data_IF_681119526147
#
_entry.id   IF_681119526147
#
_cell.length_a   1.000
_cell.length_b   1.000
_cell.length_c   1.000
_cell.angle_alpha   90.00
_cell.angle_beta   90.00
_cell.angle_gamma   90.00
#
_symmetry.space_group_name_H-M   'P 1'
#
loop_
_entity.id
_entity.type
_entity.pdbx_description
1 polymer ?
#
# COMPACT_ATOMS: atom_id res chain seq x y z
N UNK A 1 -1.15 -5.86 -1.87
CA UNK A 1 -1.23 -6.12 -0.36
C UNK A 1 -0.30 -5.60 -0.10
N UNK A 2 0.93 -5.45 -0.15
CA UNK A 2 1.25 -4.37 0.24
C UNK A 2 1.35 -2.88 -0.56
N UNK A 3 1.19 -1.76 -0.19
CA UNK A 3 1.21 -0.33 -0.46
C UNK A 3 -0.47 0.14 0.03
N UNK A 4 -0.42 0.58 1.31
CA UNK A 4 -1.30 1.52 2.17
C UNK A 4 -0.65 1.92 3.48
N UNK A 5 0.90 2.16 3.19
CA UNK A 5 1.44 3.04 4.74
C UNK A 5 1.06 4.53 4.06
N UNK A 6 0.40 4.75 5.35
CA UNK A 6 -0.01 6.29 5.30
C UNK A 6 0.98 7.35 5.55
N UNK A 7 2.04 7.46 4.33
CA UNK A 7 2.72 8.54 4.92
C UNK A 7 2.30 9.56 4.47
N UNK A 8 2.20 10.22 5.58
CA UNK A 8 1.33 11.76 6.05
C UNK A 8 1.80 12.77 4.96
N UNK A 9 2.41 12.89 4.31
CA UNK A 9 2.46 13.84 2.72
C UNK A 9 2.86 12.83 1.78
N UNK A 10 2.41 12.43 0.72
CA UNK A 10 2.89 11.79 -0.89
C UNK A 10 4.01 13.01 -1.02
N UNK A 11 3.81 13.61 -1.12
CA UNK A 11 5.00 15.03 -1.84
C UNK A 11 5.81 14.39 -1.17
N UNK A 12 6.06 14.48 0.00
CA UNK A 12 7.69 14.13 1.23
C UNK A 12 8.27 13.03 -0.08
N UNK A 13 7.48 11.74 0.48
CA UNK A 13 8.19 10.66 0.14
C UNK A 13 8.24 10.38 -1.30
N UNK A 14 7.30 11.02 -2.32
CA UNK A 14 7.97 10.76 -3.96
C UNK A 14 8.61 12.06 -4.35
N UNK A 15 8.75 13.13 -3.82
CA UNK A 15 9.53 14.27 -4.09
C UNK A 15 10.95 14.46 -3.38
N UNK A 16 11.38 13.99 -1.44
CA UNK A 16 12.45 13.62 -1.07
C UNK A 16 12.99 12.50 -0.87
N UNK A 17 12.14 11.09 -0.46
CA UNK A 17 12.82 9.97 -0.31
C UNK A 17 13.06 9.09 -1.34
N UNK A 18 11.76 9.01 -2.57
CA UNK A 18 12.87 8.47 -3.80
C UNK A 18 13.73 9.64 -4.51
N UNK A 19 13.70 10.32 -4.62
CA UNK A 19 15.45 11.07 -4.94
C UNK A 19 16.32 10.61 -4.64
N UNK A 20 16.39 10.68 -2.92
CA UNK A 20 17.33 10.75 -2.46
C UNK A 20 18.02 8.97 -2.37
N UNK A 21 16.59 8.47 -2.24
CA UNK A 21 16.96 6.53 -2.18
C UNK A 21 17.15 6.44 -3.71
N UNK A 22 17.11 7.25 -4.47
CA UNK A 22 18.20 6.99 -6.22
C UNK A 22 19.30 7.26 -5.57
N UNK A 23 19.28 8.47 -5.10
CA UNK A 23 21.14 8.80 -5.23
C UNK A 23 21.83 7.99 -4.56
N UNK A 24 21.69 7.24 -3.38
CA UNK A 24 21.81 6.98 -1.94
C UNK A 24 22.01 5.33 -2.98
N UNK A 25 21.56 4.99 -3.81
CA UNK A 25 21.48 3.28 -4.89
C UNK A 25 23.28 3.92 -5.53
N UNK A 26 22.62 5.03 -6.03
CA UNK A 26 24.14 5.14 -7.32
C UNK A 26 25.23 5.60 -6.63
N UNK A 27 25.34 6.71 -5.62
CA UNK A 27 26.57 6.99 -5.03
C UNK A 27 27.35 5.52 -4.56
N UNK A 28 26.31 4.67 -3.71
CA UNK A 28 26.90 3.23 -3.42
C UNK A 28 27.64 2.17 -4.73
N UNK A 29 26.84 2.47 -5.61
CA UNK A 29 27.71 1.84 -6.99
C UNK A 29 26.94 0.78 -6.97
N UNK A 30 26.01 0.67 -5.97
CA UNK A 30 24.62 -0.69 -6.54
C UNK A 30 23.94 -0.43 -7.92
N UNK A 31 25.02 -1.67 -8.98
CA UNK A 31 24.35 -1.24 -10.19
C UNK A 31 23.26 -2.68 -10.06
N UNK A 32 22.26 -2.52 -10.50
CA UNK A 32 20.93 -3.66 -10.79
C UNK A 32 19.59 -2.99 -10.01
N UNK A 33 19.37 -1.87 -9.46
CA UNK A 33 17.88 -1.46 -9.46
C UNK A 33 17.20 -1.19 -10.98
N UNK A 34 16.63 -2.57 -11.34
CA UNK A 34 16.38 -2.70 -12.25
C UNK A 34 14.78 -2.07 -12.14
N UNK A 35 14.36 -1.22 -12.72
CA UNK A 35 13.12 -0.97 -12.59
C UNK A 35 12.72 -1.71 -14.14
N UNK A 36 12.40 -2.52 -14.15
CA UNK A 36 11.40 -3.45 -15.03
C UNK A 36 9.79 -2.73 -14.71
N UNK A 37 9.64 -2.50 -16.25
CA UNK A 37 8.05 -2.42 -16.54
C UNK A 37 7.71 -3.90 -16.48
N UNK A 38 7.07 -4.39 -15.33
CA UNK A 38 6.11 -5.71 -15.61
C UNK A 38 5.09 -5.69 -15.52
N UNK A 39 3.99 -5.50 -16.54
CA UNK A 39 2.44 -5.98 -16.29
C UNK A 39 2.87 -7.37 -15.99
N UNK A 40 1.91 -7.98 -15.31
CA UNK A 40 1.50 -9.10 -14.60
C UNK A 40 3.08 -9.70 -13.48
N UNK A 41 3.24 -9.82 -12.43
CA UNK A 41 4.02 -10.37 -11.33
C UNK A 41 3.15 -11.84 -11.12
N UNK A 42 4.03 -12.72 -11.49
CA UNK A 42 3.58 -14.46 -11.35
C UNK A 42 5.04 -15.29 -10.32
N UNK A 43 4.67 -15.26 -9.45
CA UNK A 43 3.95 -15.81 -8.13
C UNK A 43 3.98 -15.86 -6.80
N UNK A 44 3.19 -15.17 -5.90
CA UNK A 44 2.82 -16.17 -4.46
C UNK A 44 1.79 -16.85 -4.58
N UNK A 45 1.27 -17.17 -3.24
CA UNK A 45 -0.17 -17.44 -3.11
C UNK A 45 -1.50 -16.09 -3.60
N UNK A 46 -1.07 -15.79 -3.74
CA UNK A 46 -1.96 -14.40 -4.41
C UNK A 46 -0.82 -13.33 -5.40
N UNK A 47 -1.56 -13.55 -6.50
CA UNK A 47 -1.52 -12.11 -7.70
C UNK A 47 -1.89 -11.60 -7.41
N UNK A 48 -0.64 -10.56 -7.93
CA UNK A 48 -1.03 -8.91 -7.88
C UNK A 48 -1.53 -7.65 -9.10
N UNK A 49 -2.69 -7.45 -9.06
CA UNK A 49 -2.75 -7.06 -10.73
C UNK A 49 -3.25 -5.41 -10.47
N UNK A 50 -2.34 -4.50 -10.90
CA UNK A 50 -2.56 -3.15 -11.31
C UNK A 50 -4.14 -2.85 -11.51
N UNK A 51 -4.79 -1.96 -11.11
CA UNK A 51 -6.37 -1.75 -11.23
C UNK A 51 -6.27 -0.35 -12.32
N UNK A 52 -5.12 -0.04 -12.60
CA UNK A 52 -5.36 1.36 -13.09
C UNK A 52 -3.67 1.38 -14.30
N UNK A 53 -3.40 2.07 -15.05
CA UNK A 53 -1.86 2.36 -15.20
C UNK A 53 -0.86 2.90 -14.44
N UNK A 54 0.20 1.93 -14.46
CA UNK A 54 0.94 1.88 -13.23
C UNK A 54 2.59 1.70 -13.27
N UNK A 55 3.37 2.47 -12.99
CA UNK A 55 4.85 2.33 -12.64
C UNK A 55 5.09 1.36 -11.77
N UNK A 56 5.68 0.70 -11.63
CA UNK A 56 6.21 -0.42 -10.46
C UNK A 56 7.86 -0.26 -10.26
N UNK A 57 8.16 -0.19 -8.78
CA UNK A 57 9.69 0.44 -8.58
C UNK A 57 9.80 -1.41 -7.44
N UNK A 58 10.98 -2.02 -7.72
CA UNK A 58 10.83 -3.30 -7.01
C UNK A 58 12.78 -3.29 -6.87
N UNK A 59 12.82 -3.75 -5.63
CA UNK A 59 14.64 -3.84 -5.28
C UNK A 59 14.63 -5.73 -4.68
N UNK A 60 15.25 -5.87 -5.16
CA UNK A 60 16.06 -7.72 -4.99
C UNK A 60 16.05 -7.86 -3.55
N UNK A 61 15.73 -8.87 -3.32
CA UNK A 61 16.64 -8.94 -1.69
C UNK A 61 18.30 -8.99 -1.58
N UNK A 62 18.55 -9.31 -2.68
CA UNK A 62 20.16 -9.37 -2.91
C UNK A 62 20.53 -8.26 -2.51
N UNK A 63 20.34 -6.82 -3.23
CA UNK A 63 20.28 -5.77 -3.44
C UNK A 63 19.77 -5.25 -1.63
N UNK A 64 18.87 -5.49 -1.51
CA UNK A 64 18.29 -4.93 -0.08
C UNK A 64 19.09 -5.35 1.03
N UNK A 65 19.48 -6.36 0.95
CA UNK A 65 20.78 -6.51 2.35
C UNK A 65 22.15 -6.29 1.87
N UNK A 66 22.48 -5.94 0.44
CA UNK A 66 23.81 -5.32 0.42
C UNK A 66 22.79 -3.65 0.49
N UNK A 67 22.21 -3.55 0.76
CA UNK A 67 21.60 -1.70 1.19
C UNK A 67 21.60 -1.90 2.67
N UNK A 68 21.60 -2.35 3.18
CA UNK A 68 21.40 -2.86 4.28
C UNK A 68 22.66 -2.82 5.53
N UNK A 69 23.83 -3.55 4.85
CA UNK A 69 25.33 -4.00 5.19
C UNK A 69 26.33 -2.54 4.92
N UNK A 70 25.94 -1.78 3.85
CA UNK A 70 26.52 -0.52 2.99
C UNK A 70 25.87 0.81 3.87
N UNK A 71 24.47 0.99 4.43
CA UNK A 71 23.92 1.88 4.99
C UNK A 71 23.05 1.26 6.06
N UNK A 72 23.27 1.23 7.36
CA UNK A 72 22.69 0.91 8.43
C UNK A 72 21.67 1.14 8.53
N UNK A 73 21.80 2.43 8.81
CA UNK A 73 20.45 3.54 8.81
C UNK A 73 19.20 3.17 8.44
N UNK A 74 19.29 2.41 7.40
CA UNK A 74 18.42 1.62 6.32
C UNK A 74 17.51 0.30 7.10
N UNK A 75 18.26 0.07 8.15
CA UNK A 75 17.56 -1.10 9.09
C UNK A 75 16.56 -0.80 9.97
N UNK A 76 16.76 0.44 10.39
CA UNK A 76 16.07 1.64 11.18
C UNK A 76 15.07 1.60 10.44
N UNK A 77 15.17 2.24 9.49
CA UNK A 77 14.17 2.98 8.74
C UNK A 77 12.99 1.78 8.26
N UNK A 78 13.52 0.48 7.30
CA UNK A 78 12.62 -0.58 7.40
C UNK A 78 11.70 -1.39 8.62
N UNK A 79 12.58 -1.23 9.48
CA UNK A 79 12.54 -1.53 10.74
C UNK A 79 10.64 -0.52 11.26
N UNK A 80 11.08 0.53 11.09
CA UNK A 80 9.57 1.43 11.67
C UNK A 80 8.88 1.55 10.42
N UNK A 81 9.16 1.13 9.12
CA UNK A 81 8.11 1.39 7.72
C UNK A 81 7.29 -0.04 8.12
N UNK A 82 7.96 -1.59 8.66
CA UNK A 82 7.50 -2.12 8.60
C UNK A 82 6.80 -2.27 10.07
N UNK A 83 6.87 -2.07 10.87
CA UNK A 83 5.96 -1.41 12.55
C UNK A 83 5.17 -1.20 12.09
N UNK A 84 4.84 0.72 11.21
CA UNK A 84 3.94 0.93 10.71
C UNK A 84 2.57 -0.07 9.71
N UNK A 85 3.42 -0.78 9.04
CA UNK A 85 2.62 -1.10 8.22
C UNK A 85 1.60 -3.02 9.04
N UNK A 86 2.51 -3.41 9.88
CA UNK A 86 1.97 -4.36 11.10
C UNK A 86 0.80 -3.88 11.54
N UNK A 87 1.32 -2.25 12.40
CA UNK A 87 -0.21 -1.97 13.34
C UNK A 87 -1.37 -1.78 12.39
N UNK A 88 -0.87 -0.78 10.98
CA UNK A 88 -2.74 -0.86 10.44
C UNK A 88 -3.11 -2.33 9.91
N UNK A 89 -2.48 -3.61 9.54
CA UNK A 89 -2.87 -4.35 9.03
C UNK A 89 -3.66 -4.90 11.12
N UNK A 90 -3.29 -5.02 11.64
CA UNK A 90 -3.85 -5.73 13.42
C UNK A 90 -5.06 -4.68 13.35
N UNK A 91 -4.78 -3.15 12.97
CA UNK A 91 -6.34 -2.41 13.07
C UNK A 91 -7.05 -2.73 12.27
N UNK A 92 -6.56 -2.97 10.99
CA UNK A 92 -7.84 -3.49 10.16
C UNK A 92 -8.33 -4.57 10.64
N UNK A 93 -7.89 -5.33 10.85
CA UNK A 93 -8.84 -6.93 11.45
C UNK A 93 -9.17 -6.86 12.62
N UNK A 94 -8.58 -5.91 13.73
CA UNK A 94 -9.43 -5.56 14.66
C UNK A 94 -11.08 -4.85 14.56
N UNK A 95 -10.70 -4.31 13.50
CA UNK A 95 -12.12 -3.38 13.03
C UNK A 95 -13.06 -4.45 12.12
N UNK A 96 -12.62 -5.28 11.39
CA UNK A 96 -13.06 -6.05 10.55
C UNK A 96 -14.19 -6.93 11.50
N UNK A 97 -13.66 -7.02 12.62
CA UNK A 97 -14.21 -8.08 13.71
C UNK A 97 -15.03 -6.85 14.84
N UNK A 98 -14.53 -5.85 14.96
CA UNK A 98 -15.78 -5.28 16.23
C UNK A 98 -16.05 -4.20 15.56
N UNK A 99 -16.15 -3.57 14.25
CA UNK A 99 -17.28 -2.50 13.94
C UNK A 99 -18.12 -3.05 12.74
N UNK A 100 -19.03 -2.10 12.64
CA UNK A 100 -20.87 -2.76 11.48
C UNK A 100 -19.97 -2.02 10.45
N UNK A 101 -20.45 -2.84 9.15
CA UNK A 101 -20.18 -2.59 7.81
C UNK A 101 -19.67 -0.75 7.59
N UNK A 102 -21.15 -0.38 8.51
CA UNK A 102 -21.35 0.96 7.99
C UNK A 102 -20.07 2.12 8.40
N UNK A 103 -19.45 1.79 9.91
CA UNK A 103 -18.46 2.13 10.51
C UNK A 103 -17.05 1.87 9.67
N UNK A 104 -17.43 0.57 9.25
CA UNK A 104 -15.85 0.38 8.19
C UNK A 104 -15.64 0.90 7.37
N UNK A 105 -16.91 1.24 6.31
CA UNK A 105 -16.96 1.85 5.47
C UNK A 105 -16.41 3.46 5.44
N UNK A 106 -17.12 4.24 6.86
CA UNK A 106 -16.36 5.66 7.17
C UNK A 106 -15.42 4.94 7.34
N UNK A 107 -14.41 4.82 7.60
CA UNK A 107 -13.23 4.61 8.17
C UNK A 107 -12.69 4.47 7.32
N UNK A 108 -12.74 3.55 5.93
CA UNK A 108 -12.32 3.67 4.52
C UNK A 108 -12.38 4.72 3.79
N UNK A 109 -13.39 5.89 3.79
CA UNK A 109 -13.62 6.89 3.07
C UNK A 109 -12.49 7.58 3.89
N UNK A 110 -12.72 7.88 5.17
CA UNK A 110 -11.52 8.64 5.95
C UNK A 110 -10.20 8.14 6.03
N UNK A 111 -9.19 7.01 5.56
CA UNK A 111 -8.07 6.97 5.43
C UNK A 111 -7.36 6.36 3.93
N UNK A 112 -8.76 6.62 3.14
CA UNK A 112 -8.25 6.94 1.61
C UNK A 112 -9.48 7.66 0.54
N UNK A 113 -9.14 8.85 0.76
CA UNK A 113 -9.97 9.92 0.71
C UNK A 113 -9.81 9.51 -0.87
N UNK A 114 -11.05 9.85 -1.40
CA UNK A 114 -11.19 10.06 -2.74
C UNK A 114 -10.76 8.13 -3.87
N UNK A 115 -10.37 7.23 -2.95
CA UNK A 115 -9.89 5.93 -3.65
C UNK A 115 -11.63 5.47 -3.95
N UNK A 116 -12.35 5.63 -3.71
CA UNK A 116 -13.60 5.02 -3.62
C UNK A 116 -14.08 5.28 -5.07
N UNK A 117 -13.41 6.62 -5.95
CA UNK A 117 -13.41 6.86 -7.31
C UNK A 117 -13.09 5.89 -8.67
N UNK A 118 -11.78 5.57 -7.54
CA UNK A 118 -10.50 4.90 -8.31
C UNK A 118 -10.59 3.21 -8.45
N UNK A 119 -11.55 2.90 -7.37
CA UNK A 119 -11.39 1.36 -7.51
C UNK A 119 -12.91 1.00 -7.74
N UNK A 120 -13.54 0.17 -8.26
CA UNK A 120 -14.83 -0.86 -8.61
C UNK A 120 -15.24 -1.13 -6.54
N UNK A 121 -16.80 -0.81 -6.90
CA UNK A 121 -17.46 -1.50 -5.82
C UNK A 121 -17.28 -2.86 -5.06
N UNK A 122 -16.84 -3.50 -5.97
CA UNK A 122 -16.62 -4.62 -6.05
C UNK A 122 -15.32 -5.25 -4.95
N UNK A 123 -14.14 -4.80 -5.17
CA UNK A 123 -12.80 -4.41 -4.57
C UNK A 123 -13.30 -3.61 -3.17
N UNK A 124 -14.03 -2.35 -3.29
CA UNK A 124 -14.43 -1.81 -1.74
C UNK A 124 -15.22 -3.39 -0.76
N UNK A 125 -16.22 -3.60 -1.60
CA UNK A 125 -17.07 -4.97 -1.02
C UNK A 125 -16.01 -5.28 -0.03
N UNK A 126 -15.14 -6.40 -0.95
CA UNK A 126 -14.24 -7.37 -0.55
C UNK A 126 -13.46 -7.00 0.55
N UNK A 127 -12.90 -5.44 0.44
CA UNK A 127 -11.80 -4.70 1.40
C UNK A 127 -12.90 -5.12 2.59
N UNK A 128 -13.77 -4.22 2.68
CA UNK A 128 -14.97 -4.10 4.26
C UNK A 128 -15.13 -5.50 4.45
N UNK A 129 -14.92 -6.91 3.89
CA UNK A 129 -15.39 -8.27 4.40
C UNK A 129 -17.10 -7.78 4.60
N UNK A 130 -17.69 -7.23 2.77
CA UNK A 130 -19.07 -7.60 2.55
C UNK A 130 -19.42 -8.03 1.22
N UNK A 131 -20.73 -7.85 0.89
CA UNK A 131 -21.37 -8.64 -0.49
C UNK A 131 -21.35 -6.76 -1.21
N UNK A 132 -21.09 -7.03 -2.61
CA UNK A 132 -21.46 -5.70 -3.07
C UNK A 132 -22.90 -5.45 -3.66
N UNK A 133 -23.86 -5.86 -3.42
CA UNK A 133 -24.61 -5.77 -3.26
C UNK A 133 -25.61 -4.69 -1.64
N UNK A 134 -24.96 -5.47 -0.87
CA UNK A 134 -24.82 -4.80 0.58
C UNK A 134 -24.24 -3.37 0.61
N UNK A 135 -23.16 -3.59 0.09
CA UNK A 135 -22.72 -2.18 -0.23
C UNK A 135 -23.41 -1.10 -0.77
N UNK A 136 -24.15 -1.61 -1.93
CA UNK A 136 -24.71 -0.51 -2.75
C UNK A 136 -26.06 -0.18 -2.38
N UNK A 137 -26.82 -1.02 -1.46
CA UNK A 137 -27.78 -0.67 -0.45
C UNK A 137 -27.71 0.03 0.26
N UNK A 138 -26.51 0.05 1.04
CA UNK A 138 -26.42 0.98 2.45
C UNK A 138 -25.92 2.01 2.16
N UNK A 139 -25.41 2.33 0.71
CA UNK A 139 -24.95 3.99 0.04
C UNK A 139 -25.99 4.57 0.17
N UNK A 140 -27.08 3.91 -0.21
CA UNK A 140 -28.65 4.19 -0.61
C UNK A 140 -29.45 5.18 0.67
N UNK A 141 -28.99 4.13 1.50
CA UNK A 141 -29.85 4.23 2.36
C UNK A 141 -29.46 5.25 3.87
N UNK A 142 -28.81 5.70 3.76
CA UNK A 142 -28.00 5.95 5.10
C UNK A 142 -27.27 7.45 4.30
N UNK A 143 -27.81 8.28 3.13
CA UNK A 143 -27.10 8.70 2.76
C UNK A 143 -25.59 9.04 2.85
N UNK A 144 -24.79 7.95 2.71
CA UNK A 144 -23.42 7.97 2.51
C UNK A 144 -22.55 7.79 2.01
N UNK A 145 -23.04 8.94 0.93
CA UNK A 145 -22.32 9.82 -0.17
C UNK A 145 -21.93 11.21 -0.29
#
# INVERSE_FOLDING_TARGET
>A
MLNLIKFKDKKVYFEEYIPAFGQVVEQLGIKGVNVKFVSEVVANIVAIQALEDSTLYYVTLADLKRLFDRVPKFERFFRILTQNGFDMFQRRLTFNLSKTAEQRYREFRRHYPRLEQRISQKHIASYLGITAAFLSMMRKEKDLL
#
